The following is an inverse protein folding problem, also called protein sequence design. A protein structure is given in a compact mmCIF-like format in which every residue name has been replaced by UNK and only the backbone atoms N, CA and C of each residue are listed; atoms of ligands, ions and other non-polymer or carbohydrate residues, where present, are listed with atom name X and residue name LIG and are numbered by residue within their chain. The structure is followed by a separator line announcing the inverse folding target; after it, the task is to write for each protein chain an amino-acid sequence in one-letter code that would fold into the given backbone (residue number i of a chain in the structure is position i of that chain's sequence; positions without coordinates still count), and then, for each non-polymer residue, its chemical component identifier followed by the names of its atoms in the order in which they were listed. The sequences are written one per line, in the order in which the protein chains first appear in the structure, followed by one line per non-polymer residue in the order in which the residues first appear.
data_IF_105892682686
#
_entry.id   IF_105892682686
#
_cell.length_a   1.000
_cell.length_b   1.000
_cell.length_c   1.000
_cell.angle_alpha   90.00
_cell.angle_beta   90.00
_cell.angle_gamma   90.00
#
_symmetry.space_group_name_H-M   'P 1'
#
loop_
_entity.id
_entity.type
_entity.pdbx_description
1 polymer ?
#
# COMPACT_ATOMS: atom_id res chain seq x y z
N UNK A 1 -6.68 7.21 -3.01
CA UNK A 1 -5.69 5.47 -2.90
C UNK A 1 -6.19 4.63 -1.97
N UNK A 2 -6.06 5.24 -0.77
CA UNK A 2 -6.98 4.50 0.39
C UNK A 2 -8.03 4.33 0.38
N UNK A 3 -9.09 4.99 -0.02
CA UNK A 3 -10.53 4.22 -0.25
C UNK A 3 -10.75 3.58 -1.37
N UNK A 4 -10.39 3.56 -2.31
CA UNK A 4 -9.97 2.86 -3.94
C UNK A 4 -9.54 1.28 -3.64
N UNK A 5 -8.68 0.85 -2.19
CA UNK A 5 -7.38 0.08 -1.62
C UNK A 5 -8.92 -1.27 -0.80
N UNK A 6 -9.79 0.15 0.47
CA UNK A 6 -11.03 -0.45 0.85
C UNK A 6 -12.13 -0.79 0.17
N UNK A 7 -12.43 -0.54 -0.75
CA UNK A 7 -13.27 -0.68 -1.50
C UNK A 7 -13.22 -2.04 -2.74
N UNK A 8 -12.02 -2.52 -2.91
CA UNK A 8 -11.40 -3.13 -3.75
C UNK A 8 -11.79 -4.96 -2.71
N UNK A 9 -10.72 -4.27 -1.39
CA UNK A 9 -10.87 -5.38 -0.41
C UNK A 9 -12.62 -5.98 0.00
N UNK A 10 -13.35 -4.47 0.49
CA UNK A 10 -14.24 -5.27 0.66
C UNK A 10 -15.28 -5.82 -0.49
N UNK A 11 -14.97 -5.40 -2.16
CA UNK A 11 -15.93 -6.25 -3.34
C UNK A 11 -15.37 -7.46 -3.53
N UNK A 12 -13.81 -7.97 -2.80
CA UNK A 12 -13.43 -9.67 -3.25
C UNK A 12 -13.35 -10.14 -2.01
N UNK A 13 -13.46 -9.81 -0.79
CA UNK A 13 -13.78 -10.51 0.10
C UNK A 13 -14.78 -10.91 0.77
N UNK A 14 -15.55 -9.90 0.85
CA UNK A 14 -16.66 -10.18 1.56
C UNK A 14 -16.77 -9.32 3.15
N UNK A 15 -14.95 -9.23 3.56
CA UNK A 15 -15.20 -9.22 4.76
C UNK A 15 -15.96 -8.11 5.39
N UNK A 16 -16.54 -8.41 6.62
CA UNK A 16 -17.24 -6.79 7.16
C UNK A 16 -16.43 -5.74 7.54
N UNK A 17 -16.82 -4.38 7.78
CA UNK A 17 -16.17 -3.43 7.80
C UNK A 17 -15.49 -3.30 9.22
N UNK A 18 -15.64 -3.55 10.46
CA UNK A 18 -15.39 -3.87 11.46
C UNK A 18 -14.89 -5.16 11.51
N UNK A 19 -14.54 -5.88 10.76
CA UNK A 19 -12.92 -6.80 10.87
C UNK A 19 -12.31 -6.78 10.31
N UNK A 20 -12.17 -5.27 8.84
CA UNK A 20 -10.84 -4.87 8.20
C UNK A 20 -10.44 -3.28 8.59
N UNK A 21 -9.07 -3.57 8.75
CA UNK A 21 -8.20 -2.44 9.00
C UNK A 21 -7.13 -2.02 8.25
N UNK A 22 -7.25 -1.25 7.50
CA UNK A 22 -6.09 -0.51 6.60
C UNK A 22 -5.70 0.95 6.80
N UNK A 23 -3.93 0.34 7.29
CA UNK A 23 -3.20 1.27 7.47
C UNK A 23 -2.01 1.74 6.18
N UNK A 24 -1.61 3.10 5.83
CA UNK A 24 -0.66 3.15 5.27
C UNK A 24 0.39 3.93 5.35
N UNK A 25 1.92 3.74 5.84
CA UNK A 25 2.54 3.84 6.22
C UNK A 25 3.77 4.21 5.02
N UNK A 26 4.26 5.63 4.79
CA UNK A 26 4.91 6.05 3.86
C UNK A 26 6.46 5.76 4.01
N UNK A 27 7.60 5.23 3.51
CA UNK A 27 8.86 5.15 3.65
C UNK A 27 9.35 5.70 2.53
N UNK A 28 11.09 6.61 2.97
CA UNK A 28 12.00 7.13 1.62
C UNK A 28 12.19 5.65 1.13
N UNK A 29 12.50 5.81 -0.39
CA UNK A 29 12.62 5.19 -1.27
C UNK A 29 14.23 3.97 -0.84
N UNK A 30 14.95 5.56 -0.41
CA UNK A 30 16.06 4.94 -0.08
C UNK A 30 16.07 4.29 1.57
N UNK A 31 15.25 3.98 1.72
CA UNK A 31 15.00 2.57 3.08
C UNK A 31 14.05 1.84 2.97
N UNK A 32 14.25 1.61 1.49
CA UNK A 32 13.19 0.59 1.00
C UNK A 32 14.31 -0.46 -0.07
N UNK A 33 13.91 -1.99 0.11
CA UNK A 33 14.95 -2.69 -0.84
C UNK A 33 14.43 -3.51 -1.21
N UNK A 34 14.44 -4.03 -2.61
CA UNK A 34 13.70 -5.41 -3.46
C UNK A 34 14.77 -5.45 -4.51
N UNK A 35 14.69 -6.68 -4.48
CA UNK A 35 15.53 -7.82 -4.77
C UNK A 35 17.17 -7.44 -4.50
N UNK A 36 17.61 -7.08 -3.28
CA UNK A 36 18.95 -6.81 -3.18
C UNK A 36 18.92 -5.32 -3.77
N UNK A 37 18.18 -4.66 -4.25
CA UNK A 37 18.52 -3.42 -4.51
C UNK A 37 17.72 -2.06 -3.56
N UNK A 38 18.35 -1.18 -3.34
CA UNK A 38 17.55 0.02 -3.30
C UNK A 38 16.28 0.43 -3.80
N UNK A 39 15.14 0.57 -3.80
CA UNK A 39 14.57 0.92 -4.21
C UNK A 39 14.78 2.76 -4.67
N UNK A 40 14.37 2.97 -6.41
CA UNK A 40 14.82 3.94 -7.12
C UNK A 40 13.67 4.43 -6.97
N UNK A 41 13.84 6.19 -6.15
CA UNK A 41 13.07 7.11 -6.16
C UNK A 41 11.98 7.26 -7.04
N UNK A 42 10.82 7.49 -6.82
CA UNK A 42 9.51 7.73 -8.06
C UNK A 42 9.45 9.03 -8.30
N UNK A 43 9.70 9.46 -9.43
CA UNK A 43 9.79 11.16 -9.82
C UNK A 43 10.95 11.61 -10.18
N UNK A 44 11.36 11.58 -11.09
CA UNK A 44 12.52 12.60 -11.48
C UNK A 44 12.37 12.68 -13.03
N UNK A 45 11.62 13.67 -12.95
CA UNK A 45 11.52 14.83 -14.25
C UNK A 45 12.26 15.60 -14.09
#
# INVERSE_FOLDING_TARGET
MLNQVWSMFQAHTGIATDQLAISLQEIPASNAMEMGQIMHAVGHE
#
